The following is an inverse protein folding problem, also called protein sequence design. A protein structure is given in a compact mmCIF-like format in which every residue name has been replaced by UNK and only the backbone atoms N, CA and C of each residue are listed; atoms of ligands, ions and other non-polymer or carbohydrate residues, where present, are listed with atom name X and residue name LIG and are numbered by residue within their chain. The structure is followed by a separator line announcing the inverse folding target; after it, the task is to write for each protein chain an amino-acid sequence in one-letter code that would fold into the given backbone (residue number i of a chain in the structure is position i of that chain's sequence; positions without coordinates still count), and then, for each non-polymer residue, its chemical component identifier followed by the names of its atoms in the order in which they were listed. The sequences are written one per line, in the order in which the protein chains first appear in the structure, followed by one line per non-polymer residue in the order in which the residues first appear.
data_IF_368692828297
#
_entry.id   IF_368692828297
#
_cell.length_a   1.000
_cell.length_b   1.000
_cell.length_c   1.000
_cell.angle_alpha   90.00
_cell.angle_beta   90.00
_cell.angle_gamma   90.00
#
_symmetry.space_group_name_H-M   'P 1'
#
loop_
_entity.id
_entity.type
_entity.pdbx_description
1 polymer ?
#
# COMPACT_ATOMS: atom_id res chain seq x y z
N UNK A 1 8.20 22.31 -8.53
CA UNK A 1 7.73 23.15 -7.97
C UNK A 1 7.78 22.81 -6.10
N UNK A 2 8.85 23.37 -5.41
CA UNK A 2 8.79 23.45 -3.98
C UNK A 2 7.55 23.74 -3.00
N UNK A 3 6.60 22.69 -2.32
CA UNK A 3 5.58 23.35 -1.85
C UNK A 3 5.73 24.43 -0.74
N UNK A 4 7.24 24.56 -0.43
CA UNK A 4 7.59 25.99 0.37
C UNK A 4 7.99 26.83 -0.53
N UNK A 5 7.92 26.88 -2.01
CA UNK A 5 7.49 28.26 -2.84
C UNK A 5 6.26 28.80 -2.77
N UNK A 6 4.90 28.35 -2.31
CA UNK A 6 3.46 29.01 -2.23
C UNK A 6 3.99 29.90 -1.18
N UNK A 7 3.05 30.89 -2.11
CA UNK A 7 2.54 32.32 -0.78
C UNK A 7 0.78 32.62 -1.47
N UNK A 8 0.62 31.76 -0.65
CA UNK A 8 -1.04 31.52 -0.85
C UNK A 8 -1.21 31.78 0.39
N UNK A 9 -3.04 32.31 0.73
CA UNK A 9 -3.55 31.25 2.25
C UNK A 9 -4.17 30.87 1.30
N UNK A 10 -4.61 29.45 2.57
CA UNK A 10 -5.31 28.39 2.27
C UNK A 10 -6.77 28.91 1.96
N UNK A 11 -7.55 27.64 1.47
CA UNK A 11 -8.82 27.87 1.29
C UNK A 11 -10.10 28.02 2.41
N UNK A 12 -11.06 28.88 1.94
CA UNK A 12 -12.05 29.34 2.81
C UNK A 12 -12.75 27.68 2.55
N UNK A 13 -13.46 27.85 4.57
CA UNK A 13 -14.83 27.10 4.97
C UNK A 13 -15.61 26.43 3.98
N UNK A 14 -16.05 25.15 4.18
CA UNK A 14 -17.19 24.33 2.91
C UNK A 14 -18.06 25.37 3.01
N UNK A 15 -18.74 26.04 4.01
CA UNK A 15 -19.89 27.16 4.17
C UNK A 15 -19.58 27.75 3.29
N UNK A 16 -18.76 28.39 3.24
CA UNK A 16 -18.38 29.76 2.16
C UNK A 16 -18.16 29.51 0.61
N UNK A 17 -17.65 28.41 0.37
CA UNK A 17 -17.50 27.75 -0.54
C UNK A 17 -18.90 27.14 -1.18
N UNK A 18 -19.80 26.60 -0.36
CA UNK A 18 -21.33 25.96 -0.68
C UNK A 18 -22.39 27.24 -0.36
N UNK A 19 -22.09 28.31 -0.64
CA UNK A 19 -23.13 29.25 -0.16
C UNK A 19 -24.11 29.78 -1.47
N UNK A 20 -25.51 29.63 -1.22
CA UNK A 20 -26.64 29.10 -2.06
C UNK A 20 -26.93 30.82 -2.51
N UNK A 21 -26.44 31.84 -1.88
CA UNK A 21 -26.30 33.42 -2.77
C UNK A 21 -25.06 33.96 -2.74
N UNK A 22 -24.98 35.23 -3.02
CA UNK A 22 -24.15 36.67 -2.99
C UNK A 22 -24.18 37.26 -1.65
N UNK A 23 -25.17 37.14 -0.82
CA UNK A 23 -25.43 37.28 0.39
C UNK A 23 -24.76 36.26 1.62
N UNK A 24 -25.00 34.95 1.33
CA UNK A 24 -24.75 34.03 2.19
C UNK A 24 -23.50 33.94 1.88
N UNK A 25 -22.51 33.84 0.93
CA UNK A 25 -21.25 33.79 0.72
C UNK A 25 -20.40 35.03 1.20
N UNK A 26 -21.06 36.57 1.17
CA UNK A 26 -20.39 37.44 1.65
C UNK A 26 -20.31 37.54 2.89
N UNK A 27 -21.13 37.20 3.55
CA UNK A 27 -21.59 36.98 5.28
C UNK A 27 -20.31 36.11 5.74
N UNK A 28 -20.19 34.59 5.16
CA UNK A 28 -19.11 34.34 5.13
C UNK A 28 -17.72 34.63 5.09
N UNK A 29 -17.63 34.84 3.89
CA UNK A 29 -16.26 35.24 3.56
C UNK A 29 -15.96 36.32 4.26
N UNK A 30 -16.35 37.34 4.77
CA UNK A 30 -16.29 38.66 5.63
C UNK A 30 -15.51 38.31 6.83
N UNK A 31 -15.72 37.08 7.34
CA UNK A 31 -14.95 36.33 8.65
C UNK A 31 -14.22 35.48 8.75
N UNK A 32 -14.11 34.88 7.16
CA UNK A 32 -12.72 34.11 7.25
C UNK A 32 -11.71 34.37 7.42
N UNK A 33 -10.77 33.72 8.46
CA UNK A 33 -9.24 34.17 8.77
C UNK A 33 -8.49 33.88 7.41
N UNK A 34 -7.65 34.80 7.08
CA UNK A 34 -6.47 34.87 5.85
C UNK A 34 -5.42 33.82 6.60
N UNK A 35 -5.10 32.49 6.86
CA UNK A 35 -4.27 31.87 7.38
C UNK A 35 -3.35 31.60 6.03
N UNK A 36 -2.01 31.60 6.18
CA UNK A 36 -0.79 31.30 5.10
C UNK A 36 -0.44 29.82 5.55
N UNK A 37 -0.87 29.36 4.54
CA UNK A 37 -0.55 27.82 3.76
C UNK A 37 1.00 27.53 4.37
N UNK A 38 2.34 28.51 4.05
CA UNK A 38 3.77 28.34 4.24
C UNK A 38 3.35 28.11 5.86
N UNK A 39 3.07 28.99 6.95
CA UNK A 39 3.04 28.89 7.95
C UNK A 39 2.48 27.26 8.54
N UNK A 40 1.27 27.29 8.23
CA UNK A 40 0.84 25.82 8.55
C UNK A 40 1.93 24.79 8.05
N UNK A 41 2.34 24.92 7.01
CA UNK A 41 3.20 23.62 6.29
C UNK A 41 4.57 23.73 7.38
N UNK A 42 5.25 24.86 7.62
CA UNK A 42 5.99 25.07 8.63
C UNK A 42 5.65 24.39 9.75
N UNK A 43 4.56 24.58 10.55
CA UNK A 43 4.30 24.13 11.87
C UNK A 43 4.13 22.49 11.52
N UNK A 44 3.66 22.09 11.24
CA UNK A 44 4.14 20.28 10.72
C UNK A 44 4.93 19.96 10.79
N UNK A 45 6.02 20.35 9.81
CA UNK A 45 7.57 20.24 9.52
C UNK A 45 8.58 20.58 10.54
N UNK A 46 7.89 21.45 11.80
CA UNK A 46 8.52 21.27 12.90
C UNK A 46 7.48 21.34 14.25
N UNK A 47 7.10 20.57 14.89
CA UNK A 47 6.22 20.08 15.89
C UNK A 47 6.42 20.33 16.95
N UNK A 48 7.99 19.77 17.06
CA UNK A 48 8.80 20.73 18.08
C UNK A 48 8.49 22.17 18.23
N UNK A 49 8.49 23.25 17.53
CA UNK A 49 8.16 24.75 17.76
C UNK A 49 6.81 24.83 18.20
N UNK A 50 6.95 25.75 19.24
CA UNK A 50 5.54 26.27 20.11
C UNK A 50 4.86 26.66 19.40
N UNK A 51 4.55 26.67 17.62
CA UNK A 51 3.89 27.20 16.86
C UNK A 51 2.34 26.38 16.74
N UNK A 52 1.25 26.92 17.48
CA UNK A 52 -0.25 26.11 16.96
C UNK A 52 -0.72 25.78 15.90
N UNK A 53 -0.97 25.19 15.84
CA UNK A 53 -1.72 24.18 14.35
C UNK A 53 -2.79 25.20 14.31
N UNK A 54 -3.51 26.45 13.96
CA UNK A 54 -4.70 27.03 13.64
C UNK A 54 -5.60 25.95 13.19
N UNK A 55 -6.63 26.16 13.80
CA UNK A 55 -8.16 25.58 12.74
C UNK A 55 -7.97 25.31 11.75
N UNK A 56 -8.17 24.31 10.99
CA UNK A 56 -8.16 23.99 9.05
C UNK A 56 -9.44 23.17 9.27
N UNK A 57 -9.94 23.70 8.24
CA UNK A 57 -10.92 22.79 7.62
C UNK A 57 -10.13 21.55 6.69
N UNK A 58 -11.68 20.77 6.21
CA UNK A 58 -11.29 19.34 5.52
C UNK A 58 -9.74 19.56 4.20
N UNK A 59 -10.34 20.39 3.49
CA UNK A 59 -9.90 20.91 2.49
C UNK A 59 -8.26 21.16 2.53
N UNK A 60 -8.26 22.39 3.39
CA UNK A 60 -7.11 22.60 3.95
C UNK A 60 -6.12 21.63 4.75
N UNK A 61 -7.00 20.64 5.18
CA UNK A 61 -5.76 19.62 5.53
C UNK A 61 -5.26 18.87 4.86
N UNK A 62 -6.25 18.63 3.82
CA UNK A 62 -5.96 17.40 2.50
C UNK A 62 -4.58 18.19 1.48
N UNK A 63 -4.83 19.35 1.40
CA UNK A 63 -3.83 20.02 0.82
C UNK A 63 -2.43 20.24 1.35
N UNK A 64 -2.40 20.62 2.91
CA UNK A 64 -1.30 20.45 3.97
C UNK A 64 -0.42 18.60 3.72
N UNK A 65 -1.28 18.25 3.79
CA UNK A 65 -0.71 16.52 3.85
C UNK A 65 0.09 16.80 2.02
N UNK A 66 -0.99 16.68 0.68
CA UNK A 66 0.41 17.11 -0.22
C UNK A 66 1.14 17.78 -0.33
N UNK A 67 1.15 19.02 0.52
CA UNK A 67 2.25 20.01 0.82
C UNK A 67 3.56 19.17 1.54
N UNK A 68 3.25 18.32 2.25
CA UNK A 68 4.07 17.35 2.88
C UNK A 68 4.94 16.58 2.02
N UNK A 69 4.40 15.64 1.25
CA UNK A 69 3.96 14.76 -0.14
C UNK A 69 5.07 15.48 -0.88
N UNK A 70 5.10 17.01 -1.37
CA UNK A 70 5.60 18.06 -2.11
C UNK A 70 7.07 17.61 -1.77
N UNK A 71 7.53 18.02 -0.29
CA UNK A 71 8.68 18.37 0.15
C UNK A 71 9.51 17.07 0.30
N UNK A 72 8.58 15.60 0.23
CA UNK A 72 9.25 14.71 0.48
C UNK A 72 9.82 14.03 -0.82
N UNK A 73 8.96 14.45 -2.50
CA UNK A 73 9.50 14.12 -3.68
C UNK A 73 10.80 15.35 -3.84
N UNK A 74 10.79 16.09 -3.17
CA UNK A 74 11.97 17.54 -3.29
C UNK A 74 12.90 16.56 -2.90
N UNK A 75 13.16 16.24 -1.80
CA UNK A 75 14.41 15.96 -0.47
C UNK A 75 14.72 14.83 -1.24
N UNK A 76 13.59 13.96 -1.88
CA UNK A 76 14.45 12.44 -2.66
C UNK A 76 14.86 12.81 -3.76
N UNK A 77 14.42 13.49 -4.41
CA UNK A 77 15.02 14.00 -6.06
C UNK A 77 16.38 14.31 -5.40
N UNK A 78 16.68 15.54 -4.43
CA UNK A 78 17.54 16.03 -4.15
C UNK A 78 18.86 14.97 -3.88
N UNK A 79 18.53 13.89 -2.95
CA UNK A 79 19.21 12.93 -2.64
C UNK A 79 19.61 12.11 -3.65
N UNK A 80 18.79 11.72 -4.67
CA UNK A 80 19.11 10.88 -6.14
C UNK A 80 20.25 11.67 -7.11
N UNK A 81 19.83 12.97 -7.17
CA UNK A 81 20.69 13.75 -8.23
C UNK A 81 22.01 14.26 -7.48
N UNK A 82 22.52 14.14 -6.20
CA UNK A 82 24.12 14.67 -5.47
C UNK A 82 24.51 14.00 -5.78
N UNK A 83 25.72 14.02 -6.66
CA UNK A 83 26.77 13.36 -6.87
C UNK A 83 27.85 13.12 -5.65
N UNK A 84 27.46 12.76 -4.68
CA UNK A 84 27.98 12.18 -3.52
C UNK A 84 28.81 13.09 -2.62
N UNK A 85 28.98 14.51 -2.92
CA UNK A 85 29.34 15.33 -1.83
C UNK A 85 29.10 15.42 -0.71
N UNK A 86 27.32 14.64 -0.67
CA UNK A 86 26.74 15.21 0.91
C UNK A 86 26.44 14.16 1.60
N UNK A 87 27.14 12.89 1.44
CA UNK A 87 27.08 11.30 1.60
C UNK A 87 28.34 11.39 2.15
N UNK A 88 29.35 11.72 1.91
CA UNK A 88 31.03 11.43 2.39
C UNK A 88 30.79 12.00 3.45
N UNK A 89 30.51 13.23 3.96
CA UNK A 89 30.83 14.01 4.93
C UNK A 89 29.32 13.52 5.80
N UNK A 90 29.63 13.28 6.79
CA UNK A 90 28.31 12.73 7.81
C UNK A 90 27.55 13.31 8.00
N UNK A 91 26.05 13.08 8.14
CA UNK A 91 25.13 13.60 8.90
C UNK A 91 25.99 13.97 10.04
N UNK A 92 26.09 13.99 11.22
CA UNK A 92 26.13 14.29 12.48
C UNK A 92 26.11 13.29 13.30
N UNK A 93 26.47 12.22 14.03
CA UNK A 93 25.48 11.40 14.38
C UNK A 93 24.36 11.96 15.10
N UNK A 94 23.66 13.00 15.51
CA UNK A 94 23.41 13.66 15.65
C UNK A 94 21.95 14.62 15.11
N UNK A 95 22.11 14.66 13.76
CA UNK A 95 20.88 15.27 13.10
C UNK A 95 20.30 13.78 11.94
N UNK A 96 18.86 14.25 12.91
CA UNK A 96 18.02 13.26 12.30
C UNK A 96 18.00 13.03 10.92
N UNK A 97 17.85 11.69 10.47
CA UNK A 97 17.36 11.71 8.42
C UNK A 97 16.37 12.35 8.40
N UNK A 98 15.98 13.04 7.27
CA UNK A 98 15.13 13.58 6.34
C UNK A 98 13.93 13.02 6.40
N UNK A 99 13.94 11.82 6.51
CA UNK A 99 13.28 10.86 6.22
C UNK A 99 12.29 10.92 7.75
N UNK A 100 13.39 10.78 8.60
CA UNK A 100 12.46 10.83 9.92
C UNK A 100 11.82 11.58 10.44
N UNK A 101 12.12 12.79 10.04
CA UNK A 101 11.63 14.23 10.29
C UNK A 101 10.66 14.25 9.63
N UNK A 102 10.05 13.98 8.39
CA UNK A 102 9.19 13.71 7.61
C UNK A 102 7.79 12.77 8.32
N UNK A 103 8.39 11.69 8.34
CA UNK A 103 7.71 10.19 9.27
C UNK A 103 7.03 11.22 10.43
N UNK A 104 7.67 12.00 11.34
CA UNK A 104 6.88 12.97 12.39
C UNK A 104 6.42 13.62 11.85
N UNK A 105 6.25 14.45 10.79
CA UNK A 105 5.40 15.45 10.29
C UNK A 105 4.04 15.07 9.83
N UNK A 106 4.20 13.43 9.24
CA UNK A 106 3.12 12.82 8.84
C UNK A 106 1.99 12.53 9.85
N UNK A 107 2.52 12.07 11.29
CA UNK A 107 2.10 11.58 12.02
C UNK A 107 1.69 12.85 12.91
N UNK A 108 1.66 13.42 12.92
CA UNK A 108 1.56 14.95 13.55
C UNK A 108 0.18 15.45 12.81
N UNK A 109 0.37 15.21 11.23
CA UNK A 109 -0.80 15.58 10.46
C UNK A 109 -1.82 14.81 10.79
N UNK A 110 -1.46 13.82 10.76
CA UNK A 110 -2.64 12.38 11.06
C UNK A 110 -3.44 12.60 12.79
N UNK A 111 -2.30 12.74 13.60
CA UNK A 111 -3.34 13.15 14.95
C UNK A 111 -4.19 14.22 14.81
N UNK A 112 -4.01 15.40 14.06
CA UNK A 112 -4.28 16.37 14.12
C UNK A 112 -5.93 16.15 12.67
N UNK A 113 -5.73 15.15 12.01
CA UNK A 113 -6.61 14.85 11.07
C UNK A 113 -7.66 13.85 11.33
N UNK A 114 -6.83 13.20 12.93
CA UNK A 114 -7.65 12.24 13.49
C UNK A 114 -8.99 12.74 14.83
N UNK A 115 -8.19 14.22 15.17
CA UNK A 115 -9.15 15.06 16.20
C UNK A 115 -10.43 15.54 15.68
N UNK A 116 -9.81 16.09 13.90
CA UNK A 116 -10.94 16.52 13.09
C UNK A 116 -12.21 15.47 13.34
N UNK A 117 -11.56 14.22 12.48
CA UNK A 117 -12.43 13.47 12.51
C UNK A 117 -13.53 12.94 13.66
N UNK A 118 -12.91 12.77 14.74
CA UNK A 118 -13.54 12.76 15.66
C UNK A 118 -14.76 13.71 16.29
N UNK A 119 -14.34 14.93 16.10
CA UNK A 119 -15.36 16.31 16.22
C UNK A 119 -16.36 16.33 14.96
N UNK A 120 -16.02 15.76 14.12
CA UNK A 120 -16.63 15.98 12.86
C UNK A 120 -18.11 14.77 13.08
N UNK A 121 -17.58 13.48 13.59
CA UNK A 121 -18.74 12.53 13.89
C UNK A 121 -19.59 12.72 14.69
N UNK A 122 -19.00 13.16 15.86
CA UNK A 122 -19.71 14.21 16.67
C UNK A 122 -21.14 14.72 16.73
N UNK A 123 -20.58 15.77 15.69
CA UNK A 123 -21.21 17.12 15.35
C UNK A 123 -22.72 16.56 13.92
N UNK A 124 -22.26 15.19 13.28
CA UNK A 124 -23.02 14.44 12.75
C UNK A 124 -24.15 14.33 13.28
N UNK A 125 -24.70 14.15 14.39
CA UNK A 125 -25.27 13.40 15.33
C UNK A 125 -26.34 12.19 14.33
N UNK A 126 -27.05 11.73 14.50
CA UNK A 126 -27.58 10.47 13.85
C UNK A 126 -28.20 9.84 12.48
N UNK A 127 -27.36 10.91 11.30
CA UNK A 127 -27.80 11.45 10.31
C UNK A 127 -26.60 10.22 9.61
N UNK A 128 -27.00 9.53 9.51
CA UNK A 128 -26.70 8.26 8.55
C UNK A 128 -25.79 8.44 7.46
N UNK A 129 -26.58 9.12 6.29
CA UNK A 129 -26.17 8.91 5.28
C UNK A 129 -25.01 10.44 5.43
N UNK A 130 -24.67 10.95 5.94
CA UNK A 130 -24.04 12.19 6.08
C UNK A 130 -22.68 11.61 7.21
N UNK A 131 -22.51 10.63 8.02
CA UNK A 131 -21.87 9.75 8.75
C UNK A 131 -21.41 8.67 7.38
N UNK A 132 -21.55 8.14 6.48
CA UNK A 132 -21.34 7.10 5.39
C UNK A 132 -20.44 7.87 4.70
N UNK A 133 -20.82 9.34 4.02
CA UNK A 133 -20.14 10.09 2.98
C UNK A 133 -19.35 10.93 3.75
N UNK A 134 -19.18 10.68 4.89
CA UNK A 134 -17.83 11.36 5.95
C UNK A 134 -16.98 10.40 6.07
N UNK A 135 -17.47 9.08 6.30
CA UNK A 135 -16.36 7.99 6.74
C UNK A 135 -15.63 7.38 4.94
N UNK A 136 -16.44 7.83 4.03
CA UNK A 136 -15.46 7.26 2.50
C UNK A 136 -14.81 8.70 2.61
N UNK A 137 -14.95 9.93 2.46
CA UNK A 137 -13.95 10.63 2.35
C UNK A 137 -12.74 10.47 3.44
N UNK A 138 -13.07 9.93 4.98
CA UNK A 138 -12.07 10.45 5.51
C UNK A 138 -11.24 8.92 5.75
N UNK A 139 -11.20 7.94 5.16
CA UNK A 139 -10.91 6.76 4.55
C UNK A 139 -10.03 6.80 3.61
N UNK A 140 -10.76 7.71 2.60
CA UNK A 140 -9.89 8.08 1.22
C UNK A 140 -8.66 9.32 1.22
N UNK A 141 -9.11 10.06 2.36
CA UNK A 141 -7.85 10.91 2.61
C UNK A 141 -6.59 10.36 3.49
N UNK A 142 -6.95 9.30 4.40
CA UNK A 142 -5.90 8.73 5.39
C UNK A 142 -5.55 7.70 4.42
N UNK A 143 -6.03 6.95 3.56
CA UNK A 143 -5.35 6.12 2.02
C UNK A 143 -3.79 6.82 1.90
N UNK A 144 -4.36 8.57 1.79
CA UNK A 144 -3.21 9.64 1.30
C UNK A 144 -2.15 9.18 2.16
N UNK A 145 -2.40 9.69 3.51
CA UNK A 145 -1.24 9.53 4.28
C UNK A 145 -0.53 8.25 4.69
N UNK A 146 -1.22 6.80 4.51
CA UNK A 146 -0.89 5.68 4.19
C UNK A 146 0.17 5.63 2.92
N UNK A 147 -0.03 6.04 1.90
CA UNK A 147 0.17 6.23 0.96
C UNK A 147 1.74 7.21 0.83
N UNK A 148 1.72 8.32 1.71
CA UNK A 148 3.06 9.19 1.78
C UNK A 148 4.21 8.32 2.99
N UNK A 149 3.71 7.55 3.55
CA UNK A 149 4.41 6.47 4.10
C UNK A 149 5.07 5.42 3.60
N UNK A 150 3.90 5.03 2.27
CA UNK A 150 4.82 3.62 1.41
C UNK A 150 5.49 4.64 0.75
N UNK A 151 5.51 5.48 -0.39
CA UNK A 151 6.44 6.53 -1.00
C UNK A 151 7.71 6.66 -0.17
N UNK A 152 7.52 7.42 0.89
CA UNK A 152 8.87 7.51 1.69
C UNK A 152 9.84 6.06 2.38
N UNK A 153 9.19 5.38 2.93
CA UNK A 153 10.02 3.94 3.10
C UNK A 153 10.36 2.98 1.58
N UNK A 154 9.94 2.96 0.45
CA UNK A 154 10.14 2.41 -0.93
C UNK A 154 9.98 2.78 -2.22
N UNK A 155 11.08 3.03 -3.17
CA UNK A 155 11.03 3.39 -4.72
C UNK A 155 9.74 2.17 -5.55
N UNK A 156 8.49 2.86 -5.32
CA UNK A 156 7.46 2.62 -6.41
C UNK A 156 7.80 2.00 -8.03
N UNK A 157 8.58 2.66 -8.85
CA UNK A 157 9.20 2.10 -9.54
C UNK A 157 10.09 0.70 -9.87
N UNK A 158 10.94 0.98 -8.70
CA UNK A 158 11.10 -0.67 -8.60
C UNK A 158 10.27 -1.70 -8.29
N UNK A 159 9.74 -1.17 -7.44
CA UNK A 159 8.48 -2.37 -6.99
C UNK A 159 7.50 -2.37 -8.23
N UNK A 160 7.40 -1.41 -9.04
CA UNK A 160 6.37 -1.87 -10.49
C UNK A 160 6.89 -2.73 -11.52
N UNK A 161 9.04 -2.22 -11.59
CA UNK A 161 9.56 -3.02 -12.19
C UNK A 161 9.89 -4.78 -11.99
N UNK A 162 9.91 -4.92 -10.64
CA UNK A 162 10.02 -6.00 -9.94
C UNK A 162 9.23 -7.21 -10.23
N UNK A 163 7.62 -6.19 -9.61
CA UNK A 163 6.65 -6.98 -10.51
C UNK A 163 6.28 -7.18 -12.02
N UNK A 164 6.98 -6.66 -12.65
CA UNK A 164 6.65 -7.40 -14.39
C UNK A 164 6.26 -6.41 -15.31
N UNK A 165 6.31 -5.20 -14.66
CA UNK A 165 5.90 -3.68 -15.50
C UNK A 165 6.46 -3.83 -16.55
N UNK A 166 5.95 -3.69 -17.73
CA UNK A 166 6.99 -4.01 -19.24
C UNK A 166 7.00 -2.13 -19.51
N UNK A 167 6.64 -1.29 -19.17
CA UNK A 167 6.79 -0.01 -19.09
C UNK A 167 6.51 0.83 -18.09
N UNK A 168 7.75 2.15 -17.78
CA UNK A 168 7.79 3.14 -17.19
C UNK A 168 7.53 4.26 -17.64
N UNK A 169 6.62 5.04 -17.21
CA UNK A 169 6.18 6.40 -17.61
C UNK A 169 7.13 6.59 -19.01
N UNK A 170 6.18 5.46 -20.02
CA UNK A 170 6.44 5.58 -21.33
C UNK A 170 7.93 5.02 -22.09
N UNK A 171 8.70 4.67 -20.90
CA UNK A 171 9.85 3.98 -21.41
C UNK A 171 9.56 2.05 -21.15
N UNK A 172 10.17 1.28 -22.10
CA UNK A 172 10.43 -0.08 -21.85
C UNK A 172 11.60 -0.08 -21.02
N UNK A 173 11.11 -1.31 -20.24
CA UNK A 173 11.67 -1.93 -19.20
C UNK A 173 12.59 -3.16 -19.61
N UNK A 174 14.03 -2.42 -19.39
CA UNK A 174 15.09 -3.65 -19.76
C UNK A 174 15.76 -4.78 -18.68
N UNK A 175 15.82 -5.40 -19.43
CA UNK A 175 16.45 -6.67 -18.46
C UNK A 175 17.51 -6.16 -17.23
N UNK A 176 18.43 -5.25 -17.41
CA UNK A 176 19.14 -4.44 -16.67
C UNK A 176 18.14 -3.76 -15.41
N UNK A 177 17.50 -3.28 -16.15
CA UNK A 177 16.38 -2.22 -15.05
C UNK A 177 15.69 -3.61 -14.13
N UNK A 178 15.50 -4.64 -14.85
CA UNK A 178 14.81 -5.22 -13.71
C UNK A 178 15.76 -5.78 -13.11
N UNK A 179 17.10 -6.51 -13.07
CA UNK A 179 17.74 -7.10 -12.46
C UNK A 179 18.62 -5.98 -11.33
N UNK A 180 18.54 -4.43 -11.24
CA UNK A 180 18.67 -3.41 -10.80
C UNK A 180 17.56 -3.53 -9.61
N UNK A 181 16.52 -3.50 -9.95
CA UNK A 181 15.59 -2.83 -9.03
C UNK A 181 15.21 -4.20 -8.42
N UNK A 182 15.33 -5.50 -8.72
CA UNK A 182 15.09 -6.89 -8.03
C UNK A 182 15.83 -7.39 -6.93
N UNK A 183 17.73 -6.68 -7.51
CA UNK A 183 18.81 -6.31 -6.11
C UNK A 183 18.77 -5.15 -4.98
N UNK A 184 18.02 -4.36 -5.61
CA UNK A 184 17.52 -2.85 -4.25
C UNK A 184 16.27 -3.40 -3.66
N UNK A 185 15.55 -4.24 -4.54
CA UNK A 185 14.02 -4.97 -3.41
C UNK A 185 14.31 -5.96 -2.56
N UNK A 186 15.19 -7.20 -2.89
CA UNK A 186 15.87 -7.83 -2.24
C UNK A 186 16.81 -6.98 -0.97
N UNK A 187 17.21 -6.58 -1.02
CA UNK A 187 18.44 -5.60 0.01
C UNK A 187 16.87 -4.93 0.66
N UNK A 188 16.25 -4.38 0.12
CA UNK A 188 15.52 -3.60 1.22
C UNK A 188 14.03 -4.13 2.09
N UNK A 189 13.91 -5.33 1.28
CA UNK A 189 13.13 -6.74 2.14
C UNK A 189 13.56 -7.56 3.39
N UNK A 190 14.61 -6.95 3.35
CA UNK A 190 15.48 -8.06 4.21
C UNK A 190 14.96 -8.14 5.77
N UNK A 191 15.18 -9.19 6.33
CA UNK A 191 14.52 -9.29 7.50
C UNK A 191 15.20 -8.44 8.84
N UNK A 192 14.73 -8.04 10.05
CA UNK A 192 15.36 -6.92 10.48
C UNK A 192 14.29 -6.17 11.07
N UNK A 193 14.51 -4.94 12.17
CA UNK A 193 13.79 -3.79 12.89
C UNK A 193 12.84 -3.63 12.67
N UNK A 194 12.31 -1.99 13.14
CA UNK A 194 11.93 -1.24 12.61
C UNK A 194 12.55 -0.62 10.80
N UNK A 195 12.85 -1.61 10.13
CA UNK A 195 13.14 -1.07 8.29
C UNK A 195 12.43 -0.47 7.64
N UNK A 196 12.66 0.27 6.77
CA UNK A 196 11.42 0.70 5.83
C UNK A 196 10.86 -0.20 5.14
N UNK A 197 11.24 -1.42 4.92
CA UNK A 197 10.42 -2.36 4.17
C UNK A 197 8.65 -2.66 5.34
N UNK A 198 9.25 -3.18 6.16
CA UNK A 198 8.38 -3.11 7.34
C UNK A 198 7.46 -2.30 7.62
N UNK A 199 8.34 -1.13 7.65
CA UNK A 199 7.34 0.10 7.91
C UNK A 199 6.03 0.54 6.03
N UNK A 200 6.80 0.22 5.75
CA UNK A 200 5.88 0.38 4.25
C UNK A 200 4.66 -0.89 4.01
N UNK A 201 5.40 -1.97 4.65
CA UNK A 201 4.14 -2.61 4.63
C UNK A 201 2.92 -2.77 5.26
N UNK A 202 3.72 -1.88 6.72
CA UNK A 202 2.64 -2.21 7.57
C UNK A 202 1.52 -0.97 7.33
N UNK A 203 2.05 0.14 6.90
CA UNK A 203 1.35 1.52 6.34
C UNK A 203 0.16 1.19 4.97
N UNK A 204 0.77 0.00 4.28
CA UNK A 204 0.18 -0.56 3.34
C UNK A 204 -0.54 -1.38 4.04
N UNK A 205 -0.99 -2.18 4.84
CA UNK A 205 -1.70 -3.14 5.40
C UNK A 205 -2.78 -2.70 6.12
N UNK A 206 -2.49 -1.46 6.90
CA UNK A 206 -3.32 -0.51 7.25
C UNK A 206 -4.17 0.28 6.36
N UNK A 207 -3.93 0.48 5.50
CA UNK A 207 -5.13 1.22 4.12
C UNK A 207 -5.46 0.08 3.51
N UNK A 208 -5.20 -0.98 3.77
CA UNK A 208 -6.24 -1.84 3.37
C UNK A 208 -7.21 -2.59 3.90
N UNK A 209 -6.59 -2.49 5.44
CA UNK A 209 -7.76 -2.90 6.59
C UNK A 209 -8.76 -1.76 6.69
N UNK A 210 -8.54 -0.63 6.78
CA UNK A 210 -9.46 0.73 6.78
C UNK A 210 -10.51 0.95 5.31
N UNK A 211 -10.17 0.29 4.37
CA UNK A 211 -10.97 -0.03 3.10
C UNK A 211 -12.17 -1.34 3.60
N UNK A 212 -11.46 -2.25 4.00
CA UNK A 212 -12.30 -3.49 4.46
C UNK A 212 -13.11 -3.51 5.67
N UNK A 213 -12.61 -2.26 6.46
CA UNK A 213 -13.79 -2.16 7.54
C UNK A 213 -14.55 -1.00 7.26
N UNK A 214 -14.15 0.19 6.52
CA UNK A 214 -14.93 1.53 6.89
C UNK A 214 -16.12 1.60 5.53
N UNK A 215 -15.55 0.57 3.95
CA UNK A 215 -16.09 0.83 3.27
C UNK A 215 -16.86 -0.85 2.32
N UNK A 216 -18.11 -0.07 1.88
CA UNK A 216 -18.29 -1.14 1.01
C UNK A 216 -17.72 -1.37 -0.34
N UNK A 217 -16.91 -2.57 -0.50
CA UNK A 217 -16.95 -2.79 -2.18
C UNK A 217 -15.40 -2.05 -2.30
N UNK A 218 -14.46 -1.10 -1.15
CA UNK A 218 -14.42 0.22 -1.72
C UNK A 218 -14.53 0.99 -2.32
N UNK A 219 -15.49 1.37 -1.95
CA UNK A 219 -16.62 2.70 -2.63
C UNK A 219 -16.26 3.93 -1.62
N UNK A 220 -15.25 4.52 -2.25
CA UNK A 220 -15.24 6.42 -2.10
C UNK A 220 -15.72 7.25 -2.53
N UNK A 221 -16.59 6.48 -3.72
CA UNK A 221 -17.50 8.17 -4.20
C UNK A 221 -16.39 8.12 -5.24
N UNK A 222 -16.16 9.59 -5.63
CA UNK A 222 -15.36 10.10 -7.01
C UNK A 222 -13.60 10.20 -6.49
N UNK A 223 -13.32 9.76 -5.46
CA UNK A 223 -12.16 10.56 -4.42
C UNK A 223 -11.17 9.20 -6.27
N UNK A 224 -10.66 9.86 -6.79
CA UNK A 224 -10.20 9.26 -7.97
C UNK A 224 -8.65 8.09 -7.49
N UNK A 225 -8.09 9.23 -6.45
CA UNK A 225 -6.46 8.93 -5.93
C UNK A 225 -6.49 7.19 -5.41
N UNK A 226 -7.56 6.98 -4.74
CA UNK A 226 -8.22 5.99 -3.83
C UNK A 226 -7.45 4.57 -4.61
N UNK A 227 -7.93 4.07 -5.51
CA UNK A 227 -7.80 3.41 -6.39
C UNK A 227 -6.44 2.91 -7.06
N UNK A 228 -5.39 4.07 -6.87
CA UNK A 228 -3.99 4.06 -7.11
C UNK A 228 -3.12 3.66 -5.67
N UNK A 229 -3.97 4.48 -4.37
CA UNK A 229 -3.61 3.88 -3.58
C UNK A 229 -3.61 2.54 -3.20
N UNK A 230 -4.83 1.42 -3.74
CA UNK A 230 -4.74 0.44 -3.18
C UNK A 230 -4.01 -0.35 -4.16
N UNK A 231 -3.44 0.01 -5.61
CA UNK A 231 -2.40 -0.79 -5.97
C UNK A 231 -0.73 -0.60 -5.50
N UNK A 232 -0.94 0.44 -4.73
CA UNK A 232 0.40 0.83 -4.22
C UNK A 232 0.79 -0.29 -2.94
N UNK A 233 -0.52 0.15 -2.26
CA UNK A 233 -0.40 -1.16 -0.85
C UNK A 233 -0.39 -2.27 -1.15
N UNK A 234 -1.14 -3.05 -2.44
CA UNK A 234 -1.02 -3.90 -2.67
C UNK A 234 0.29 -4.75 -3.58
N UNK A 235 0.87 -4.22 -4.12
CA UNK A 235 2.16 -4.01 -4.44
C UNK A 235 3.19 -3.97 -3.28
N UNK A 236 3.16 -3.21 -2.48
CA UNK A 236 3.75 -3.22 -1.27
C UNK A 236 4.04 -4.51 -0.47
N UNK A 237 2.38 -4.74 -0.34
CA UNK A 237 2.51 -6.42 0.71
C UNK A 237 3.14 -7.36 -0.06
N UNK A 238 2.50 -7.63 -1.18
CA UNK A 238 3.52 -8.36 -2.53
C UNK A 238 5.15 -8.30 -2.64
N UNK A 239 5.58 -7.37 -2.71
CA UNK A 239 6.67 -7.43 -2.52
C UNK A 239 7.71 -8.00 -1.12
N UNK A 240 6.72 -7.26 -0.41
CA UNK A 240 7.77 -7.67 1.02
C UNK A 240 7.46 -9.03 1.25
N UNK A 241 6.36 -9.74 0.82
CA UNK A 241 6.36 -11.03 1.04
C UNK A 241 7.21 -11.79 0.04
N UNK A 242 7.21 -11.54 -1.73
CA UNK A 242 7.90 -11.97 -2.21
C UNK A 242 9.28 -12.27 -2.36
N UNK A 243 9.83 -11.25 -2.21
CA UNK A 243 11.34 -11.15 -1.84
C UNK A 243 11.76 -11.79 -0.88
N UNK A 244 11.36 -12.02 0.05
CA UNK A 244 11.70 -12.99 1.50
C UNK A 244 11.15 -14.49 1.16
N UNK A 245 10.31 -14.79 0.13
CA UNK A 245 9.61 -16.65 0.36
C UNK A 245 10.29 -17.41 -0.78
N UNK A 246 11.15 -16.49 -2.02
CA UNK A 246 12.23 -17.46 -2.97
C UNK A 246 13.52 -17.80 -2.34
N UNK A 247 13.89 -16.77 -1.38
CA UNK A 247 15.32 -17.47 -1.01
C UNK A 247 15.38 -18.81 -0.03
N UNK A 248 14.19 -19.15 0.30
CA UNK A 248 14.11 -20.49 1.38
C UNK A 248 13.94 -21.92 0.43
N UNK A 249 13.30 -21.68 -0.79
CA UNK A 249 12.96 -22.49 -2.07
C UNK A 249 14.91 -22.64 -2.60
N UNK A 250 15.66 -21.44 -3.08
CA UNK A 250 16.69 -21.93 -3.27
C UNK A 250 17.91 -22.32 -3.14
N UNK A 251 18.33 -22.59 -1.33
CA UNK A 251 19.59 -22.54 -0.72
C UNK A 251 19.44 -23.83 0.08
N UNK A 252 18.53 -24.52 -0.53
CA UNK A 252 17.79 -26.10 0.45
C UNK A 252 19.00 -27.41 -0.96
N UNK A 253 19.81 -27.00 -1.38
CA UNK A 253 20.11 -28.38 -2.21
C UNK A 253 21.58 -28.03 -2.65
N UNK A 254 22.19 -27.73 -1.30
CA UNK A 254 24.29 -28.02 -1.74
C UNK A 254 24.78 -28.10 -0.14
N UNK A 255 24.36 -29.84 0.58
CA UNK A 255 25.88 -30.32 0.77
C UNK A 255 24.51 -31.37 1.83
N UNK A 256 25.39 -32.72 1.31
CA UNK A 256 25.56 -33.65 2.12
C UNK A 256 26.00 -34.99 1.11
N UNK A 257 27.54 -34.75 1.27
CA UNK A 257 28.03 -35.87 -0.01
C UNK A 257 29.06 -36.10 1.01
N UNK A 258 28.81 -37.38 1.76
CA UNK A 258 30.47 -38.04 3.01
C UNK A 258 29.54 -39.07 2.80
N UNK A 259 29.83 -40.05 3.00
CA UNK A 259 30.40 -41.88 3.37
C UNK A 259 28.81 -42.02 4.72
N UNK A 260 28.65 -43.41 3.94
CA UNK A 260 29.17 -44.51 5.16
C UNK A 260 28.58 -45.93 4.42
N UNK A 261 29.70 -46.53 4.47
CA UNK A 261 29.27 -48.17 3.63
C UNK A 261 28.53 -49.44 4.32
N UNK A 262 27.88 -50.76 3.59
CA UNK A 262 28.09 -51.79 4.07
C UNK A 262 26.98 -52.23 5.26
N UNK A 263 26.06 -53.16 4.88
CA UNK A 263 25.75 -54.64 5.05
C UNK A 263 24.42 -54.68 4.58
N UNK A 264 23.76 -55.31 3.85
CA UNK A 264 24.06 -57.03 3.80
C UNK A 264 23.31 -57.86 4.15
N UNK A 265 21.91 -58.28 3.80
CA UNK A 265 20.61 -58.78 3.94
C UNK A 265 19.90 -59.03 2.92
N UNK A 266 20.02 -60.08 1.91
CA UNK A 266 19.08 -61.11 0.77
C UNK A 266 17.68 -61.42 1.84
N UNK A 267 16.54 -61.29 0.87
CA UNK A 267 15.90 -62.28 0.78
C UNK A 267 14.44 -61.71 0.22
N UNK A 268 14.28 -62.23 -0.95
CA UNK A 268 13.34 -63.14 -1.87
C UNK A 268 11.88 -62.96 -1.86
N UNK A 269 11.00 -62.98 -2.91
CA UNK A 269 10.20 -63.34 -3.63
C UNK A 269 8.33 -62.61 -2.93
N UNK A 270 7.41 -62.40 -3.49
CA UNK A 270 6.76 -63.43 -4.56
C UNK A 270 5.85 -62.50 -5.50
N UNK A 271 5.65 -62.60 -6.87
CA UNK A 271 4.53 -62.22 -7.39
C UNK A 271 3.37 -62.45 -6.80
N UNK A 272 2.10 -62.07 -7.29
CA UNK A 272 0.87 -62.60 -7.45
C UNK A 272 0.12 -61.65 -8.66
N UNK A 273 -0.42 -61.98 -9.61
CA UNK A 273 -0.97 -61.23 -10.37
C UNK A 273 -2.64 -61.45 -10.40
N UNK A 274 -3.33 -60.91 -10.59
CA UNK A 274 -4.93 -61.04 -11.98
C UNK A 274 -6.11 -61.17 -10.86
N UNK A 275 -7.33 -60.88 -11.46
CA UNK A 275 -7.95 -59.65 -11.90
C UNK A 275 -9.39 -59.19 -11.36
N UNK A 276 -9.52 -58.36 -11.35
CA UNK A 276 -11.25 -58.04 -11.53
C UNK A 276 -11.35 -56.64 -11.79
N UNK A 277 -11.96 -56.31 -12.93
CA UNK A 277 -12.51 -54.99 -13.09
C UNK A 277 -14.24 -54.58 -12.38
N UNK A 278 -14.20 -53.26 -12.25
CA UNK A 278 -15.54 -52.79 -12.18
C UNK A 278 -15.42 -51.66 -12.64
N UNK A 279 -15.62 -50.94 -14.15
CA UNK A 279 -16.32 -49.95 -14.12
C UNK A 279 -17.21 -49.44 -13.58
N UNK A 280 -16.55 -48.08 -12.68
CA UNK A 280 -18.04 -47.16 -12.32
C UNK A 280 -17.24 -45.56 -12.92
N UNK A 281 -17.71 -45.24 -14.50
CA UNK A 281 -18.03 -44.17 -14.40
C UNK A 281 -18.58 -43.35 -13.15
N UNK A 282 -18.17 -42.38 -12.72
CA UNK A 282 -18.45 -41.22 -11.90
C UNK A 282 -17.85 -40.49 -12.82
N UNK A 283 -18.48 -39.48 -13.42
CA UNK A 283 -18.05 -38.31 -14.21
C UNK A 283 -18.81 -37.09 -13.12
N UNK A 284 -17.55 -37.20 -11.49
CA UNK A 284 -17.69 -35.65 -10.98
C UNK A 284 -16.96 -34.54 -12.10
N UNK A 285 -17.50 -33.83 -12.82
CA UNK A 285 -17.72 -32.55 -13.31
C UNK A 285 -18.31 -32.15 -12.09
N UNK A 286 -17.54 -31.64 -10.81
CA UNK A 286 -17.53 -30.73 -10.26
C UNK A 286 -17.30 -29.58 -10.83
N UNK A 287 -18.74 -28.90 -10.74
CA UNK A 287 -18.52 -27.26 -11.43
C UNK A 287 -18.22 -26.48 -10.35
N UNK A 288 -16.91 -26.37 -10.08
CA UNK A 288 -16.22 -25.82 -9.36
C UNK A 288 -17.32 -23.97 -8.64
N UNK A 289 -17.92 -23.79 -7.56
CA UNK A 289 -19.16 -22.67 -7.69
C UNK A 289 -17.88 -21.98 -7.42
N UNK A 290 -18.48 -20.80 -8.21
CA UNK A 290 -17.33 -19.88 -8.99
C UNK A 290 -17.66 -18.76 -7.34
N UNK A 291 -18.89 -19.11 -6.62
CA UNK A 291 -18.96 -18.26 -5.14
C UNK A 291 -18.12 -18.70 -4.11
N UNK A 292 -17.63 -20.04 -4.30
CA UNK A 292 -16.48 -20.27 -3.48
C UNK A 292 -15.23 -20.06 -3.39
N UNK A 293 -14.94 -19.81 -4.93
CA UNK A 293 -13.15 -19.60 -5.17
C UNK A 293 -13.55 -17.91 -4.80
N UNK A 294 -14.54 -17.15 -4.97
CA UNK A 294 -14.50 -15.75 -4.75
C UNK A 294 -14.66 -15.28 -3.48
N UNK A 295 -15.11 -16.44 -2.39
CA UNK A 295 -15.10 -16.28 -0.96
C UNK A 295 -13.55 -16.81 -0.20
N UNK A 296 -12.29 -17.41 -1.15
CA UNK A 296 -11.31 -18.27 -0.12
C UNK A 296 -10.80 -16.72 -1.07
N UNK A 297 -10.69 -16.26 -1.71
CA UNK A 297 -9.90 -15.22 -2.24
C UNK A 297 -9.66 -14.08 -1.19
N UNK A 298 -11.49 -13.62 -1.00
CA UNK A 298 -11.69 -12.70 0.11
C UNK A 298 -11.26 -12.83 1.10
N UNK A 299 -11.22 -14.32 1.92
CA UNK A 299 -11.08 -14.87 3.23
C UNK A 299 -9.53 -14.77 3.62
N UNK A 300 -8.47 -15.32 2.07
CA UNK A 300 -7.48 -15.04 2.71
C UNK A 300 -6.41 -14.17 2.75
N UNK A 301 -6.91 -12.83 1.60
CA UNK A 301 -6.95 -11.26 1.88
C UNK A 301 -7.13 -10.90 2.89
N UNK A 302 -7.83 -11.20 3.31
CA UNK A 302 -8.74 -10.48 4.71
C UNK A 302 -7.71 -11.18 6.00
N UNK A 303 -7.35 -12.52 5.96
CA UNK A 303 -6.40 -13.43 6.67
C UNK A 303 -4.89 -12.47 7.18
N UNK A 304 -4.22 -12.42 5.67
CA UNK A 304 -3.28 -11.45 5.43
C UNK A 304 -3.19 -9.94 5.98
N UNK A 305 -3.93 -9.48 5.47
CA UNK A 305 -3.76 -7.90 6.05
C UNK A 305 -4.63 -7.91 7.62
N UNK A 306 -5.23 -8.48 7.90
CA UNK A 306 -5.31 -8.76 9.53
C UNK A 306 -4.34 -9.22 10.36
N UNK A 307 -3.35 -10.10 9.47
CA UNK A 307 -2.61 -10.09 10.25
C UNK A 307 -1.04 -9.52 10.20
N UNK A 308 -1.01 -8.50 9.14
CA UNK A 308 -0.32 -7.40 8.83
C UNK A 308 -0.26 -6.52 10.01
N UNK A 309 -1.78 -6.07 9.92
CA UNK A 309 -2.20 -4.90 10.63
C UNK A 309 -2.25 -4.86 12.31
N UNK A 310 -2.24 -6.77 12.83
CA UNK A 310 -2.12 -6.48 14.43
C UNK A 310 -1.07 -6.98 14.71
N UNK A 311 0.23 -6.30 14.30
CA UNK A 311 1.58 -6.22 15.16
C UNK A 311 2.48 -5.13 14.79
N UNK A 312 2.81 -4.77 15.44
CA UNK A 312 3.94 -3.73 14.87
C UNK A 312 5.00 -3.92 14.01
N UNK A 313 5.39 -2.64 13.12
CA UNK A 313 6.40 -2.44 12.42
C UNK A 313 7.32 -3.70 12.63
N UNK A 314 8.31 -3.72 13.79
CA UNK A 314 9.43 -4.58 14.38
C UNK A 314 9.08 -6.21 14.46
N UNK A 315 7.91 -6.08 14.14
CA UNK A 315 7.24 -7.25 14.26
C UNK A 315 7.03 -7.97 12.77
N UNK A 316 7.29 -7.25 12.15
CA UNK A 316 6.37 -8.06 10.75
C UNK A 316 6.73 -9.09 9.74
N UNK A 317 8.35 -8.88 9.77
CA UNK A 317 9.01 -10.11 9.26
C UNK A 317 8.31 -11.63 9.99
N UNK A 318 7.99 -11.76 10.95
CA UNK A 318 7.94 -12.81 12.10
C UNK A 318 6.70 -13.75 11.46
N UNK A 319 5.44 -13.16 10.46
CA UNK A 319 4.35 -13.65 9.81
C UNK A 319 4.92 -13.78 8.76
N UNK A 320 5.55 -13.14 7.89
CA UNK A 320 6.36 -13.81 6.45
C UNK A 320 6.25 -15.73 6.25
N UNK A 321 5.52 -15.81 5.57
CA UNK A 321 5.43 -17.13 4.75
C UNK A 321 4.20 -17.34 5.55
N UNK A 322 3.62 -17.23 6.01
CA UNK A 322 2.47 -18.21 6.80
C UNK A 322 1.32 -17.35 5.88
N UNK A 323 0.92 -16.54 5.49
CA UNK A 323 -0.09 -16.23 4.76
C UNK A 323 0.49 -15.78 3.28
N UNK A 324 -0.44 -15.98 2.29
CA UNK A 324 -0.55 -15.87 0.67
C UNK A 324 -0.71 -14.88 0.39
N UNK A 325 0.05 -14.02 -0.40
CA UNK A 325 -0.41 -12.70 -0.83
C UNK A 325 -1.31 -13.03 -2.40
N UNK A 326 -1.63 -14.04 -2.63
CA UNK A 326 -2.76 -14.42 -3.79
C UNK A 326 -3.77 -13.88 -3.92
N UNK A 327 -4.40 -14.13 -2.35
CA UNK A 327 -5.76 -13.93 -2.34
C UNK A 327 -5.92 -12.33 -2.88
N UNK A 328 -5.01 -11.72 -1.60
CA UNK A 328 -4.93 -9.91 -2.14
C UNK A 328 -4.84 -9.56 -3.34
N UNK A 329 -3.75 -10.23 -4.18
CA UNK A 329 -3.22 -9.76 -5.59
C UNK A 329 -4.50 -10.30 -6.82
N UNK A 330 -5.65 -11.03 -6.54
CA UNK A 330 -6.48 -11.63 -6.81
C UNK A 330 -8.07 -10.36 -6.69
N UNK A 331 -7.85 -10.27 -5.54
CA UNK A 331 -9.19 -9.33 -4.98
C UNK A 331 -8.82 -8.10 -5.65
N UNK A 332 -7.74 -7.53 -5.77
CA UNK A 332 -7.47 -6.18 -6.16
C UNK A 332 -7.30 -5.84 -7.76
N UNK A 333 -6.50 -7.14 -8.20
CA UNK A 333 -6.52 -7.02 -9.69
C UNK A 333 -8.40 -6.80 -10.10
N UNK A 334 -9.22 -7.20 -9.60
CA UNK A 334 -10.57 -7.58 -10.11
C UNK A 334 -11.16 -6.25 -9.62
N UNK A 335 -11.03 -5.92 -8.35
CA UNK A 335 -11.82 -4.36 -8.15
C UNK A 335 -11.03 -3.31 -9.03
N UNK A 336 -9.46 -3.54 -9.26
CA UNK A 336 -9.31 -1.99 -10.11
C UNK A 336 -9.41 -2.33 -11.48
N UNK A 337 -9.87 -3.36 -12.12
CA UNK A 337 -10.33 -3.64 -13.85
C UNK A 337 -11.51 -3.15 -13.50
N UNK A 338 -12.32 -2.45 -12.97
CA UNK A 338 -13.39 -1.86 -12.98
C UNK A 338 -13.38 -0.53 -13.22
N UNK A 339 -12.52 -0.27 -13.04
CA UNK A 339 -11.29 1.41 -12.77
C UNK A 339 -11.04 2.00 -14.04
N UNK A 340 -11.38 3.00 -15.01
CA UNK A 340 -11.26 3.45 -16.15
C UNK A 340 -9.82 4.73 -15.95
N UNK A 341 -9.61 4.62 -14.94
CA UNK A 341 -8.18 5.76 -15.23
C UNK A 341 -7.34 4.92 -15.47
N UNK A 342 -6.24 5.21 -16.82
CA UNK A 342 -5.35 4.72 -17.34
C UNK A 342 -4.13 4.27 -16.77
N UNK A 343 -3.81 5.48 -15.35
CA UNK A 343 -2.65 4.68 -14.72
C UNK A 343 -3.13 3.68 -13.60
N UNK A 344 -4.53 3.42 -13.47
CA UNK A 344 -4.49 2.13 -12.35
C UNK A 344 -4.69 1.37 -13.54
N UNK A 345 -5.26 0.94 -14.47
CA UNK A 345 -5.61 0.25 -15.78
C UNK A 345 -4.13 -0.28 -16.03
N UNK A 346 -3.40 0.47 -15.95
CA UNK A 346 -1.73 0.13 -15.98
C UNK A 346 -1.39 -0.98 -14.80
N UNK A 347 -1.24 -0.03 -14.17
CA UNK A 347 -1.64 -0.84 -12.90
C UNK A 347 -1.60 -2.38 -12.60
N UNK A 348 -3.41 -2.48 -12.35
CA UNK A 348 -4.30 -3.51 -12.62
C UNK A 348 -3.25 -4.77 -13.25
N UNK A 349 -2.88 -4.22 -14.70
CA UNK A 349 -2.04 -5.59 -15.60
C UNK A 349 -1.24 -5.83 -15.16
N UNK A 350 -0.32 -4.81 -14.59
CA UNK A 350 0.87 -5.23 -13.25
C UNK A 350 0.20 -6.53 -12.14
N UNK A 351 -0.49 -6.18 -11.61
CA UNK A 351 -0.91 -7.15 -10.78
C UNK A 351 -1.86 -8.65 -11.19
N UNK A 352 -2.57 -8.37 -12.22
CA UNK A 352 -2.59 -9.86 -13.43
C UNK A 352 -1.89 -10.19 -13.25
N UNK A 353 -0.30 -10.41 -13.70
CA UNK A 353 0.66 -10.98 -14.13
C UNK A 353 1.40 -11.19 -12.69
N UNK A 354 0.57 -11.32 -11.56
CA UNK A 354 1.30 -11.79 -10.31
C UNK A 354 0.11 -12.42 -9.57
N UNK A 355 -1.14 -13.09 -10.00
CA UNK A 355 -2.09 -13.77 -10.06
C UNK A 355 -1.32 -15.45 -10.94
N UNK A 356 -1.56 -16.12 -9.43
CA UNK A 356 -0.96 -17.53 -9.44
C UNK A 356 -1.37 -18.21 -10.83
N UNK A 357 -0.77 -18.57 -11.95
CA UNK A 357 -1.73 -19.63 -13.02
C UNK A 357 -2.90 -20.39 -12.83
N UNK A 358 -3.08 -21.32 -11.43
CA UNK A 358 -3.68 -21.97 -10.94
C UNK A 358 -4.91 -20.83 -10.85
N UNK A 359 -4.59 -19.87 -10.37
CA UNK A 359 -6.23 -19.07 -10.34
C UNK A 359 -6.30 -17.85 -11.97
N UNK A 360 -5.32 -18.18 -12.76
CA UNK A 360 -5.75 -17.68 -13.52
C UNK A 360 -6.89 -18.06 -14.82
N UNK A 361 -6.54 -19.44 -15.28
CA UNK A 361 -7.56 -20.40 -15.81
C UNK A 361 -8.74 -19.77 -15.01
N UNK A 362 -8.86 -19.58 -13.44
CA UNK A 362 -10.19 -19.40 -12.81
C UNK A 362 -10.82 -18.23 -13.14
N UNK A 363 -9.50 -17.38 -13.11
CA UNK A 363 -9.97 -15.82 -13.67
C UNK A 363 -10.53 -15.20 -14.93
N UNK A 364 -9.91 -15.70 -15.60
CA UNK A 364 -10.86 -15.81 -17.13
C UNK A 364 -11.95 -16.17 -17.09
N UNK A 365 -12.46 -17.18 -16.50
CA UNK A 365 -14.07 -17.44 -16.03
C UNK A 365 -14.43 -16.55 -15.43
N UNK A 366 -14.05 -15.28 -14.52
CA UNK A 366 -14.68 -14.21 -13.86
C UNK A 366 -14.63 -12.98 -14.70
N UNK A 367 -14.36 -12.81 -15.89
CA UNK A 367 -14.47 -11.40 -16.60
C UNK A 367 -15.22 -11.65 -17.98
N UNK A 368 -16.05 -12.66 -17.77
CA UNK A 368 -17.28 -12.84 -18.49
C UNK A 368 -18.07 -13.05 -17.87
#
# INVERSE_FOLDING_TARGET
MSSFELRTTLPCNQSTWEASSAEEWWKYARKEPQISYLSVLKAYMNPESSSPIPQLNALSRLLVLHGLMSIQWDMKRRDQTSLGIGSVNGSSPDQPRWQDRLSQSYDAWKADFDSYCMNMTLSLNDNQTRKAEFTRFSTATIAIYHAAHITLNVEILDLQIYAGARHIIGRPVTRADYDRSRRMLKDWAKPGGATPAAKAAWHAAHLLRDGIMNLDNWDVNNAFHYPWCLYLSTLTCWAFHFANVIDKNGNGSSNNNSNNSNNGGSDRNNNNNTPFEKNSHLDNNDGVDNNGIVWHAKSEMNALVSSMASVMPENLWRGLGKYSTSGLTAVMAKHLSNIRWAVVHEGMKVLRGLVPERCINEYETFLK
#
